data_IF_867676246899
#
_entry.id   IF_867676246899
#
_cell.length_a   1.000
_cell.length_b   1.000
_cell.length_c   1.000
_cell.angle_alpha   90.00
_cell.angle_beta   90.00
_cell.angle_gamma   90.00
#
_symmetry.space_group_name_H-M   'P 1'
#
loop_
_entity.id
_entity.type
_entity.pdbx_description
1 polymer ?
#
# COMPACT_ATOMS: atom_id res chain seq x y z
N UNK A 1 0.49 -19.49 -18.62
CA UNK A 1 0.47 -19.27 -17.25
C UNK A 1 -0.41 -18.53 -17.22
N UNK A 2 -1.79 -18.33 -16.80
CA UNK A 2 -2.46 -16.80 -16.48
C UNK A 2 -2.34 -16.72 -14.88
N UNK A 3 -1.36 -15.80 -14.35
CA UNK A 3 -1.23 -15.22 -13.25
C UNK A 3 -2.35 -15.04 -12.62
N UNK A 4 -2.28 -15.28 -11.65
CA UNK A 4 -3.32 -14.66 -10.39
C UNK A 4 -3.23 -13.43 -10.56
N UNK A 5 -3.63 -12.52 -11.12
CA UNK A 5 -4.01 -11.06 -11.23
C UNK A 5 -4.64 -10.34 -9.73
N UNK A 6 -4.44 -9.74 -9.60
CA UNK A 6 -5.53 -9.26 -7.88
C UNK A 6 -6.01 -8.39 -8.54
N UNK A 7 -7.72 -8.21 -8.78
CA UNK A 7 -8.60 -7.14 -9.39
C UNK A 7 -8.62 -5.59 -8.99
N UNK A 8 -8.61 -4.98 -9.18
CA UNK A 8 -8.98 -3.69 -9.15
C UNK A 8 -9.89 -3.40 -7.76
N UNK A 9 -10.42 -4.33 -7.90
CA UNK A 9 -11.84 -4.00 -6.74
C UNK A 9 -11.29 -4.84 -5.51
N UNK A 10 -10.45 -5.49 -5.32
CA UNK A 10 -9.40 -6.21 -4.23
C UNK A 10 -8.94 -5.16 -3.53
N UNK A 11 -8.29 -4.62 -4.59
CA UNK A 11 -6.90 -3.62 -4.12
C UNK A 11 -7.97 -2.30 -3.35
N UNK A 12 -8.80 -2.03 -4.28
CA UNK A 12 -10.21 -1.02 -3.05
C UNK A 12 -10.70 -1.34 -2.01
N UNK A 13 -11.12 -2.64 -2.37
CA UNK A 13 -11.51 -3.06 -0.72
C UNK A 13 -10.50 -2.86 0.20
N UNK A 14 -9.23 -3.26 0.10
CA UNK A 14 -8.29 -3.58 0.79
C UNK A 14 -7.78 -2.48 1.21
N UNK A 15 -7.43 -0.61 0.25
CA UNK A 15 -7.38 0.16 0.40
C UNK A 15 -9.10 0.69 1.43
N UNK A 16 -10.08 1.00 1.46
CA UNK A 16 -11.09 0.91 2.00
C UNK A 16 -10.83 0.66 3.57
N UNK A 17 -10.63 -0.60 3.63
CA UNK A 17 -10.39 -1.32 5.12
C UNK A 17 -9.45 -0.67 5.86
N UNK A 18 -7.78 -0.50 5.18
CA UNK A 18 -6.82 0.04 5.66
C UNK A 18 -7.28 1.44 6.42
N UNK A 19 -7.62 1.98 5.43
CA UNK A 19 -8.22 3.43 5.91
C UNK A 19 -9.70 3.45 6.80
N UNK A 20 -10.11 3.00 7.48
CA UNK A 20 -11.01 2.21 7.75
C UNK A 20 -10.64 2.06 9.37
N UNK A 21 -9.34 0.90 9.71
CA UNK A 21 -8.34 0.88 10.19
C UNK A 21 -7.95 1.66 10.92
N UNK A 22 -6.79 2.53 10.35
CA UNK A 22 -5.85 3.60 10.39
C UNK A 22 -6.65 4.38 10.96
N UNK A 23 -7.99 5.00 10.27
CA UNK A 23 -8.20 6.45 11.15
C UNK A 23 -8.46 6.54 12.20
N UNK A 24 -8.76 5.45 13.29
CA UNK A 24 -8.71 5.27 14.58
C UNK A 24 -7.17 5.96 15.14
N UNK A 25 -6.24 5.84 14.22
CA UNK A 25 -4.75 6.73 15.16
C UNK A 25 -4.47 7.92 14.38
N UNK A 26 -5.15 8.02 13.45
CA UNK A 26 -5.01 9.70 12.89
C UNK A 26 -5.91 10.61 13.45
N UNK A 27 -5.03 11.93 12.91
CA UNK A 27 -6.18 12.96 13.52
C UNK A 27 -7.11 13.21 12.56
N UNK A 28 -8.50 13.53 13.05
CA UNK A 28 -9.58 13.40 12.22
C UNK A 28 -9.70 14.05 10.77
N UNK A 29 -9.06 15.32 10.63
CA UNK A 29 -8.47 16.22 10.33
C UNK A 29 -7.91 16.27 8.70
N UNK A 30 -6.66 14.93 9.04
CA UNK A 30 -5.76 14.33 8.48
C UNK A 30 -6.17 13.47 6.81
N UNK A 31 -6.82 14.13 5.62
CA UNK A 31 -6.83 13.49 4.93
C UNK A 31 -5.85 12.49 4.38
N UNK A 32 -6.41 11.36 3.38
CA UNK A 32 -5.36 10.37 3.24
C UNK A 32 -5.58 10.47 1.86
N UNK A 33 -4.65 10.70 0.95
CA UNK A 33 -4.33 10.28 -0.61
C UNK A 33 -3.75 9.09 -0.68
N UNK A 34 -3.87 8.37 -2.14
CA UNK A 34 -3.59 7.08 -2.11
C UNK A 34 -3.51 7.10 -3.46
N UNK A 35 -2.10 6.40 -3.66
CA UNK A 35 -1.30 6.42 -5.42
C UNK A 35 -1.40 4.87 -5.17
N UNK A 36 -1.91 4.20 -6.30
CA UNK A 36 -2.11 3.06 -6.70
C UNK A 36 -1.23 2.42 -7.91
N UNK A 37 -0.04 1.64 -7.74
CA UNK A 37 0.44 1.17 -8.97
C UNK A 37 0.77 -0.62 -8.89
N UNK A 38 -0.47 -0.84 -9.87
CA UNK A 38 -0.30 -2.40 -10.36
C UNK A 38 0.48 -3.43 -10.51
N UNK A 39 1.02 -4.26 -10.82
CA UNK A 39 1.72 -5.00 -11.46
C UNK A 39 1.32 -6.49 -12.54
N UNK A 40 1.59 -6.70 -13.03
CA UNK A 40 1.08 -7.87 -13.70
C UNK A 40 2.09 -9.07 -13.91
N UNK A 41 2.57 -9.10 -12.92
CA UNK A 41 2.78 -10.40 -11.74
C UNK A 41 1.92 -10.57 -11.01
N UNK A 42 0.98 -9.52 -10.29
CA UNK A 42 -0.25 -9.99 -10.04
C UNK A 42 -0.27 -8.69 -8.61
N UNK A 43 0.73 -7.99 -7.81
CA UNK A 43 0.67 -7.38 -7.12
C UNK A 43 0.64 -6.14 -7.31
N UNK A 44 0.91 -5.42 -5.96
CA UNK A 44 1.01 -3.73 -6.36
C UNK A 44 1.85 -3.16 -5.46
N UNK A 45 2.10 -1.77 -5.58
CA UNK A 45 2.56 -0.85 -4.90
C UNK A 45 1.61 -0.02 -4.52
N UNK A 46 1.52 0.66 -3.29
CA UNK A 46 0.01 1.67 -2.51
C UNK A 46 0.96 2.50 -1.44
N UNK A 47 0.95 3.96 -2.40
CA UNK A 47 1.53 4.86 -1.41
C UNK A 47 0.21 5.49 -0.71
N UNK A 48 0.51 5.70 0.33
CA UNK A 48 -0.99 6.79 1.25
C UNK A 48 -0.13 7.80 1.80
N UNK A 49 -0.28 8.85 1.37
CA UNK A 49 0.02 10.36 1.50
C UNK A 49 -0.94 10.90 2.82
N UNK A 50 -0.26 11.70 3.80
CA UNK A 50 -1.19 12.47 4.54
C UNK A 50 -0.71 13.61 4.21
N UNK A 51 -2.44 14.24 4.16
CA UNK A 51 -2.18 15.69 3.53
C UNK A 51 -2.96 16.14 4.30
N UNK A 52 -2.66 17.41 4.87
CA UNK A 52 -3.75 19.08 5.83
C UNK A 52 -4.91 19.27 4.78
N UNK A 53 -5.84 19.40 5.19
CA UNK A 53 -6.93 19.79 4.67
C UNK A 53 -7.61 19.60 3.07
N UNK A 54 -7.27 18.42 2.51
CA UNK A 54 -7.45 17.63 1.44
C UNK A 54 -8.53 16.51 1.29
N UNK A 55 -9.69 16.29 0.68
CA UNK A 55 -10.29 15.06 1.58
C UNK A 55 -9.70 13.46 0.38
N UNK A 56 -10.23 12.84 0.96
CA UNK A 56 -9.49 10.67 0.76
C UNK A 56 -10.04 10.87 -0.62
N UNK A 57 -8.74 11.22 -1.51
CA UNK A 57 -8.42 10.60 -2.82
C UNK A 57 -7.86 9.29 -3.58
N UNK A 58 -8.16 8.23 -4.46
CA UNK A 58 -7.51 7.78 -5.09
C UNK A 58 -7.23 7.52 -6.45
N UNK A 59 -5.67 7.40 -6.51
CA UNK A 59 -5.04 7.54 -8.23
C UNK A 59 -4.85 6.17 -8.45
N UNK A 60 -5.12 5.67 -9.70
CA UNK A 60 -4.46 4.44 -10.29
C UNK A 60 -3.38 4.96 -11.35
N UNK A 61 -2.46 4.63 -11.23
CA UNK A 61 -1.36 4.98 -11.92
C UNK A 61 -1.27 3.85 -13.35
N UNK A 62 -0.96 3.94 -14.30
CA UNK A 62 -0.12 3.08 -14.86
C UNK A 62 0.32 1.45 -14.96
N UNK A 63 -0.28 0.56 -15.35
CA UNK A 63 0.27 -0.47 -14.19
C UNK A 63 2.08 -0.80 -15.05
N UNK A 64 2.45 -1.29 -14.59
CA UNK A 64 3.96 -1.62 -14.64
C UNK A 64 3.74 -3.36 -14.90
N UNK A 65 5.38 -3.41 -14.78
CA UNK A 65 5.78 -5.12 -15.68
C UNK A 65 6.07 -5.68 -14.23
N UNK A 66 6.44 -5.50 -13.14
CA UNK A 66 6.26 -5.95 -12.21
C UNK A 66 6.13 -4.75 -11.12
N UNK A 67 6.23 -5.85 -9.29
CA UNK A 67 6.35 -5.18 -8.48
C UNK A 67 7.39 -4.15 -8.17
N UNK A 68 8.61 -4.70 -8.64
CA UNK A 68 10.21 -3.63 -8.30
C UNK A 68 10.21 -2.60 -10.05
N UNK A 69 9.53 -2.94 -10.79
CA UNK A 69 9.61 -1.78 -11.42
C UNK A 69 8.34 -0.49 -11.07
N UNK A 70 6.95 -0.77 -10.60
CA UNK A 70 5.78 -0.17 -10.23
C UNK A 70 6.75 0.36 -8.71
N UNK A 71 7.43 -0.15 -7.90
CA UNK A 71 8.50 0.46 -6.44
C UNK A 71 9.31 1.72 -7.62
N UNK A 72 9.77 1.27 -8.22
CA UNK A 72 11.14 2.46 -8.89
C UNK A 72 10.31 3.36 -9.37
N UNK A 73 9.38 3.64 -9.62
CA UNK A 73 8.75 4.82 -10.10
C UNK A 73 7.73 5.57 -8.87
N UNK A 74 8.22 4.62 -7.48
CA UNK A 74 7.76 5.97 -6.21
C UNK A 74 8.15 6.73 -6.20
N UNK A 75 8.14 8.09 -5.68
CA UNK A 75 8.92 9.16 -5.69
C UNK A 75 9.16 8.84 -3.94
N UNK A 76 10.71 7.88 -3.50
CA UNK A 76 11.14 7.57 -1.94
C UNK A 76 12.07 8.10 -1.69
N UNK A 77 12.22 8.95 -0.23
CA UNK A 77 13.24 9.53 0.20
C UNK A 77 13.89 8.78 0.87
N UNK A 78 13.49 6.81 1.31
CA UNK A 78 14.06 6.48 2.16
C UNK A 78 14.53 4.80 1.66
N UNK A 79 14.58 4.72 0.30
CA UNK A 79 15.04 3.54 0.00
C UNK A 79 15.75 4.02 -1.53
N UNK A 80 17.31 3.63 -2.19
CA UNK A 80 17.82 4.45 -3.31
C UNK A 80 18.59 2.61 -3.82
N UNK A 81 18.77 2.80 -4.79
CA UNK A 81 20.02 1.61 -5.04
C UNK A 81 19.38 0.63 -6.34
N UNK A 82 20.01 -0.57 -6.73
CA UNK A 82 18.98 -0.78 -7.51
C UNK A 82 17.86 -1.93 -6.88
N UNK A 83 16.82 -1.92 -7.71
CA UNK A 83 16.07 -2.77 -6.69
C UNK A 83 15.70 -4.38 -7.73
N UNK A 84 16.57 -4.39 -8.82
CA UNK A 84 16.24 -5.65 -9.73
C UNK A 84 16.98 -6.76 -9.08
N UNK A 85 17.42 -6.78 -7.90
CA UNK A 85 17.77 -8.03 -7.30
C UNK A 85 16.81 -8.03 -5.95
N UNK A 86 15.57 -7.33 -5.66
CA UNK A 86 14.70 -7.71 -4.61
C UNK A 86 13.42 -8.57 -4.65
N UNK A 87 13.09 -9.47 -4.65
CA UNK A 87 11.99 -9.92 -4.64
C UNK A 87 10.82 -10.04 -3.18
N UNK A 88 10.11 -9.49 -3.68
CA UNK A 88 8.89 -8.88 -2.82
C UNK A 88 7.89 -9.94 -2.33
N UNK A 89 7.52 -10.46 -1.17
CA UNK A 89 6.86 -11.96 -0.98
C UNK A 89 5.82 -11.46 0.24
N UNK A 90 4.29 -11.71 0.29
CA UNK A 90 3.61 -11.20 1.10
C UNK A 90 3.43 -9.61 1.30
N UNK A 91 3.11 -9.26 2.35
CA UNK A 91 3.24 -7.61 2.55
C UNK A 91 4.30 -7.09 3.41
N UNK A 92 4.97 -5.90 2.50
CA UNK A 92 6.18 -5.39 2.94
C UNK A 92 5.45 -3.75 3.53
N UNK A 93 6.03 -2.77 4.35
CA UNK A 93 5.46 -1.58 5.00
C UNK A 93 6.89 -0.72 5.24
N UNK A 94 6.37 0.26 4.26
CA UNK A 94 7.55 1.33 4.90
C UNK A 94 6.70 2.34 5.24
N UNK A 95 7.15 3.06 6.32
CA UNK A 95 6.67 4.22 6.90
C UNK A 95 7.81 5.14 6.11
N UNK A 96 7.23 6.43 5.72
CA UNK A 96 8.25 7.79 5.06
C UNK A 96 7.54 9.07 6.33
N UNK A 97 8.30 9.88 6.26
CA UNK A 97 7.86 10.97 6.75
C UNK A 97 6.70 11.68 6.44
N UNK A 98 6.00 11.57 5.24
CA UNK A 98 4.96 12.04 4.61
C UNK A 98 3.80 10.88 4.63
N UNK A 99 4.25 9.58 4.99
CA UNK A 99 3.48 8.39 4.48
C UNK A 99 3.76 7.22 4.84
N UNK A 100 2.95 6.38 4.49
CA UNK A 100 3.21 4.73 4.29
C UNK A 100 3.22 4.50 3.03
N UNK A 101 4.27 3.42 2.47
CA UNK A 101 4.73 3.00 1.27
C UNK A 101 4.12 0.96 1.69
N UNK A 102 3.07 0.63 1.16
CA UNK A 102 2.62 -0.86 1.08
C UNK A 102 2.85 -1.30 0.22
N UNK A 103 3.77 -2.54 0.09
CA UNK A 103 4.28 -3.56 -1.27
C UNK A 103 3.62 -4.76 -0.99
N UNK A 104 2.81 -4.86 -1.96
CA UNK A 104 2.08 -6.59 -1.67
C UNK A 104 2.16 -7.29 -2.93
N UNK A 105 2.67 -8.66 -2.98
CA UNK A 105 2.78 -9.77 -3.85
C UNK A 105 1.07 -10.14 -4.31
N UNK A 106 0.95 -10.51 -5.36
CA UNK A 106 -0.21 -10.93 -6.29
C UNK A 106 -1.17 -12.29 -5.46
N UNK A 107 -0.43 -12.92 -3.84
CA UNK A 107 -1.46 -13.92 -3.08
C UNK A 107 -2.71 -13.10 -2.97
N UNK A 108 -4.21 -13.75 -3.34
CA UNK A 108 -5.24 -12.86 -2.54
C UNK A 108 -5.18 -12.86 -0.88
N UNK A 109 -4.65 -13.98 -0.46
CA UNK A 109 -5.14 -13.68 1.50
C UNK A 109 -4.56 -12.03 1.77
N UNK A 110 -3.29 -11.74 0.78
CA UNK A 110 -2.69 -10.34 1.34
C UNK A 110 -3.94 -8.96 0.95
N UNK A 111 -4.64 -9.30 0.20
CA UNK A 111 -6.27 -8.52 -0.12
C UNK A 111 -7.33 -8.51 0.78
N UNK A 112 -7.39 -8.73 1.71
CA UNK A 112 -8.72 -9.38 2.41
C UNK A 112 -8.88 -8.13 3.40
N UNK A 113 -10.01 -8.01 4.03
CA UNK A 113 -9.88 -7.12 5.37
C UNK A 113 -9.21 -7.66 6.43
N UNK A 114 -9.03 -8.62 6.67
CA UNK A 114 -8.56 -8.61 8.00
C UNK A 114 -6.62 -8.56 7.48
N UNK A 115 -6.03 -8.56 6.55
CA UNK A 115 -4.73 -8.55 5.99
C UNK A 115 -4.89 -6.87 5.84
N UNK A 116 -5.41 -6.09 5.68
CA UNK A 116 -5.87 -4.83 5.71
C UNK A 116 -5.21 -4.58 7.47
N UNK A 117 -6.14 -4.79 8.68
CA UNK A 117 -6.22 -4.55 9.68
C UNK A 117 -5.04 -5.09 10.39
N UNK A 118 -4.51 -6.23 10.13
CA UNK A 118 -3.13 -6.97 10.73
C UNK A 118 -2.10 -5.39 9.89
N UNK A 119 -2.14 -5.39 8.70
CA UNK A 119 -1.08 -4.12 8.57
C UNK A 119 -1.41 -2.87 9.32
N UNK A 120 -2.27 -2.38 9.36
CA UNK A 120 -2.57 -1.20 10.12
C UNK A 120 -1.65 -1.89 11.73
N UNK A 121 -2.07 -2.95 12.11
CA UNK A 121 -1.74 -3.49 13.72
C UNK A 121 0.19 -3.13 13.75
N UNK A 122 0.92 -3.41 12.36
CA UNK A 122 2.42 -3.79 12.35
C UNK A 122 2.52 -2.57 12.24
N UNK A 123 1.92 -1.16 12.03
CA UNK A 123 2.64 0.38 11.46
C UNK A 123 2.18 1.02 13.09
N UNK A 124 1.12 0.59 13.69
CA UNK A 124 0.60 1.09 15.00
C UNK A 124 1.12 1.05 16.17
N UNK A 125 2.05 2.11 17.42
CA UNK A 125 2.59 1.34 18.09
C UNK A 125 1.78 0.57 18.99
N UNK A 126 2.64 -0.54 20.05
CA UNK A 126 2.10 -1.58 20.62
C UNK A 126 0.76 -0.75 21.42
N UNK A 127 1.49 -0.01 22.50
CA UNK A 127 0.40 0.55 23.57
C UNK A 127 -0.52 1.44 23.27
N UNK A 128 -1.03 1.45 21.56
CA UNK A 128 -2.05 1.52 20.89
C UNK A 128 -3.24 0.60 20.38
N UNK A 129 -2.42 -0.78 20.37
CA UNK A 129 -3.24 -1.79 20.28
C UNK A 129 -4.36 -2.26 21.13
N UNK A 130 -5.45 -2.29 20.55
CA UNK A 130 -6.76 -2.80 21.47
C UNK A 130 -6.65 -4.33 21.73
#
# INVERSE_FOLDING_TARGET
MKGNHVGRDSIQSYINSFRKYLSVYIKPSLGVKCEVRTARDGGAVIVFEFGNHEGNQDTYKMQSSSVNKALSRVRQNSFGGNLDGFSFKGTNIIMEESGIVIIKDGNPKEWTEEAAKADVEKIVPRQFRG
#
